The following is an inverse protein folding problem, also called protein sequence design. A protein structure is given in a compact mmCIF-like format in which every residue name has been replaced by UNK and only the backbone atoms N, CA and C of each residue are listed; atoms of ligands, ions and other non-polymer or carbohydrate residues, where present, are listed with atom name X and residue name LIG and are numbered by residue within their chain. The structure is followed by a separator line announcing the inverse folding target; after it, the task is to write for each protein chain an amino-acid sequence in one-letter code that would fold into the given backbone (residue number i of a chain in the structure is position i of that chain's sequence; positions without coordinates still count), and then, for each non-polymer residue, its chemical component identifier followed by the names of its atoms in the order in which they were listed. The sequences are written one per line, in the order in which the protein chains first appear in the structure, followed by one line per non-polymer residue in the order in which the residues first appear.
data_IF_012174131258
#
_entry.id   IF_012174131258
#
_cell.length_a   1.000
_cell.length_b   1.000
_cell.length_c   1.000
_cell.angle_alpha   90.00
_cell.angle_beta   90.00
_cell.angle_gamma   90.00
#
_symmetry.space_group_name_H-M   'P 1'
#
loop_
_entity.id
_entity.type
_entity.pdbx_description
1 polymer ?
#
# COMPACT_ATOMS: atom_id res chain seq x y z
N UNK A 1 -2.31 12.93 17.37
CA UNK A 1 -1.32 13.12 16.28
C UNK A 1 0.39 12.05 16.36
N UNK A 2 -0.32 11.00 15.42
CA UNK A 2 1.26 10.00 15.59
C UNK A 2 2.32 10.79 15.83
N UNK A 3 3.29 10.33 15.85
CA UNK A 3 4.88 10.89 15.56
C UNK A 3 5.73 10.16 14.59
N UNK A 4 5.46 8.94 14.38
CA UNK A 4 5.79 8.05 12.83
C UNK A 4 4.40 7.17 12.84
N UNK A 5 4.13 7.29 11.15
CA UNK A 5 3.34 6.44 10.57
C UNK A 5 4.01 4.97 10.00
N UNK A 6 3.79 3.58 10.08
CA UNK A 6 4.35 2.68 10.33
C UNK A 6 3.55 1.71 9.32
N UNK A 7 3.84 1.42 7.92
CA UNK A 7 2.92 0.29 7.44
C UNK A 7 3.85 -1.03 6.84
N UNK A 8 2.98 -1.96 7.23
CA UNK A 8 3.17 -3.44 7.18
C UNK A 8 2.54 -3.93 6.29
N UNK A 9 3.32 -4.58 5.70
CA UNK A 9 2.96 -5.77 4.45
C UNK A 9 3.80 -6.55 3.91
N UNK A 10 3.36 -7.88 3.68
CA UNK A 10 4.12 -8.57 2.46
C UNK A 10 4.18 -8.46 1.22
N UNK A 11 4.91 -9.16 0.15
CA UNK A 11 4.71 -8.71 -1.46
C UNK A 11 4.13 -7.53 -2.12
N UNK A 12 3.27 -7.93 -2.65
CA UNK A 12 2.86 -6.82 -3.23
C UNK A 12 1.76 -5.98 -2.53
N UNK A 13 1.54 -6.00 -1.20
CA UNK A 13 0.99 -5.31 -0.12
C UNK A 13 2.29 -4.31 0.21
N UNK A 14 3.10 -4.65 0.50
CA UNK A 14 4.61 -4.12 0.74
C UNK A 14 5.10 -3.12 -0.40
N UNK A 15 4.68 -3.24 -1.75
CA UNK A 15 5.23 -2.54 -2.81
C UNK A 15 3.88 -1.39 -2.45
N UNK A 16 3.23 -1.60 -2.69
CA UNK A 16 0.98 -0.78 -2.38
C UNK A 16 1.76 0.61 -0.99
N UNK A 17 2.36 0.00 -0.19
CA UNK A 17 2.89 0.86 0.93
C UNK A 17 3.94 1.85 0.83
N UNK A 18 4.96 1.07 0.01
CA UNK A 18 6.08 2.04 -0.89
C UNK A 18 5.71 2.97 -1.97
N UNK A 19 4.53 2.41 -2.56
CA UNK A 19 4.40 3.43 -3.43
C UNK A 19 3.53 4.76 -2.88
N UNK A 20 2.62 4.08 -1.87
CA UNK A 20 1.59 5.36 -1.29
C UNK A 20 2.19 6.19 0.05
N UNK A 21 3.73 5.80 0.06
CA UNK A 21 4.72 6.50 1.14
C UNK A 21 5.09 8.10 1.30
N UNK A 22 5.22 8.54 -0.23
CA UNK A 22 5.32 9.96 -0.54
C UNK A 22 4.23 10.50 0.13
N UNK A 23 2.68 10.09 -0.50
CA UNK A 23 1.20 10.96 -0.46
C UNK A 23 1.16 10.72 1.10
N UNK A 24 1.53 9.99 2.12
CA UNK A 24 1.18 9.75 3.69
C UNK A 24 1.80 10.25 4.65
N UNK A 25 3.54 10.55 3.92
CA UNK A 25 4.28 11.30 4.71
C UNK A 25 3.97 12.72 4.65
N UNK A 26 3.52 13.47 3.28
CA UNK A 26 3.01 14.48 3.16
C UNK A 26 1.64 15.10 4.22
N UNK A 27 0.77 14.02 3.78
CA UNK A 27 -0.66 14.26 4.37
C UNK A 27 -0.12 13.99 5.99
N UNK A 28 0.19 13.33 6.57
CA UNK A 28 0.72 13.23 8.49
C UNK A 28 1.35 14.17 8.59
N UNK A 29 2.07 14.68 7.48
CA UNK A 29 3.39 15.45 8.03
C UNK A 29 4.65 14.86 9.40
N UNK A 30 4.89 13.40 9.33
CA UNK A 30 5.39 12.73 9.38
C UNK A 30 6.33 11.64 8.72
N UNK A 31 7.28 10.79 9.96
CA UNK A 31 8.13 10.32 8.81
C UNK A 31 7.10 8.84 8.68
N UNK A 32 7.20 8.17 7.22
CA UNK A 32 6.72 7.04 7.17
C UNK A 32 7.67 5.84 6.90
N UNK A 33 7.57 4.78 7.66
CA UNK A 33 8.28 4.00 7.21
C UNK A 33 7.65 2.60 6.92
N UNK A 34 8.14 1.64 5.99
CA UNK A 34 7.14 0.27 5.53
C UNK A 34 8.59 -1.18 5.57
N UNK A 35 7.53 -1.89 6.22
CA UNK A 35 8.16 -2.81 6.99
C UNK A 35 7.74 -4.22 6.32
N UNK A 36 8.54 -5.24 6.07
CA UNK A 36 7.79 -6.95 6.00
C UNK A 36 7.48 -7.49 7.40
N UNK A 37 6.12 -7.72 7.30
CA UNK A 37 6.30 -8.38 9.10
C UNK A 37 7.42 -9.40 9.28
N UNK A 38 8.30 -9.73 8.75
CA UNK A 38 9.36 -10.68 9.42
C UNK A 38 10.50 -10.08 9.86
N UNK A 39 10.62 -8.54 9.84
CA UNK A 39 11.39 -7.28 9.97
C UNK A 39 10.74 -7.11 11.98
N UNK A 40 10.26 -7.84 12.84
CA UNK A 40 9.24 -7.21 13.87
C UNK A 40 10.39 -6.44 14.92
N UNK A 41 11.97 -7.25 14.74
CA UNK A 41 12.56 -6.41 15.74
C UNK A 41 13.36 -5.10 15.36
N UNK A 42 13.13 -5.10 14.07
CA UNK A 42 13.89 -3.65 13.53
C UNK A 42 12.52 -2.62 13.60
N UNK A 43 11.03 -3.15 13.28
CA UNK A 43 10.14 -2.47 13.94
C UNK A 43 10.14 -2.10 15.25
N UNK A 44 10.61 -2.75 15.99
CA UNK A 44 10.33 -2.42 17.50
C UNK A 44 11.41 -1.53 17.80
N UNK A 45 12.52 -1.48 17.40
CA UNK A 45 13.56 -0.67 17.08
C UNK A 45 13.57 0.77 16.94
N UNK A 46 12.15 0.92 16.13
CA UNK A 46 11.53 2.24 15.91
C UNK A 46 11.37 3.01 17.04
N UNK A 47 11.97 3.96 17.45
CA UNK A 47 11.56 4.59 18.71
C UNK A 47 10.50 5.79 18.45
N UNK A 48 9.38 5.26 18.96
CA UNK A 48 8.42 6.54 18.30
C UNK A 48 7.82 6.53 19.50
N UNK A 49 7.19 7.79 20.42
CA UNK A 49 6.35 7.48 21.21
C UNK A 49 5.17 7.28 21.09
N UNK A 50 4.34 7.78 20.05
CA UNK A 50 2.93 7.33 19.53
C UNK A 50 2.89 7.19 17.98
N UNK A 51 3.54 5.61 17.83
CA UNK A 51 3.32 5.08 16.91
C UNK A 51 1.88 4.76 15.81
N UNK A 52 1.80 4.91 14.71
CA UNK A 52 0.36 4.72 14.30
C UNK A 52 0.97 3.22 13.03
N UNK A 53 0.04 2.08 13.36
CA UNK A 53 -0.02 1.41 13.01
C UNK A 53 -0.46 1.07 11.62
N UNK A 54 0.24 0.80 10.42
CA UNK A 54 -0.89 0.12 9.72
C UNK A 54 -0.98 -1.02 9.24
N UNK A 55 -1.34 -2.14 9.04
CA UNK A 55 -0.82 -3.33 8.51
C UNK A 55 -2.05 -3.72 7.19
N UNK A 56 -1.42 -4.27 5.92
CA UNK A 56 -1.79 -4.30 5.16
C UNK A 56 -1.99 -5.74 4.75
N UNK A 57 -3.27 -6.00 4.31
CA UNK A 57 -3.03 -7.57 3.91
C UNK A 57 -4.53 -7.95 3.06
N UNK A 58 -4.31 -8.08 1.92
CA UNK A 58 -5.29 -7.55 0.72
C UNK A 58 -6.06 -9.11 1.11
N UNK A 59 -5.96 -10.43 1.40
CA UNK A 59 -6.87 -11.43 1.93
C UNK A 59 -6.96 -11.78 3.16
N UNK A 60 -6.50 -11.02 3.78
CA UNK A 60 -6.08 -10.67 5.10
C UNK A 60 -6.16 -12.58 6.37
N UNK A 61 -5.42 -13.00 5.26
CA UNK A 61 -4.95 -14.88 5.85
C UNK A 61 -3.48 -14.70 5.90
N UNK A 62 -2.83 -13.49 5.97
CA UNK A 62 -0.95 -13.65 6.01
C UNK A 62 -1.15 -13.65 7.23
N UNK A 63 -0.33 -14.92 7.72
CA UNK A 63 -0.28 -15.67 8.70
C UNK A 63 0.89 -14.93 9.44
N UNK A 64 1.83 -14.25 8.95
CA UNK A 64 3.11 -13.26 9.52
C UNK A 64 2.27 -12.00 9.89
N UNK A 65 1.46 -11.27 8.94
CA UNK A 65 0.83 -10.10 9.62
C UNK A 65 0.12 -10.58 9.96
N UNK A 66 -0.66 -11.18 10.98
CA UNK A 66 -1.72 -11.32 12.06
C UNK A 66 -0.93 -11.59 13.35
N UNK A 67 0.20 -12.44 13.18
CA UNK A 67 0.87 -12.41 14.49
C UNK A 67 1.70 -11.51 14.76
N UNK A 68 2.02 -10.47 14.07
CA UNK A 68 2.77 -9.53 14.18
C UNK A 68 1.92 -8.03 14.27
N UNK A 69 0.25 -7.70 13.99
CA UNK A 69 -0.46 -7.51 14.64
C UNK A 69 -0.57 -7.73 15.94
N UNK A 70 -1.13 -9.27 16.73
CA UNK A 70 -1.65 -9.28 17.62
C UNK A 70 0.22 -9.15 18.80
N UNK A 71 1.37 -9.14 18.15
CA UNK A 71 2.16 -9.17 18.99
C UNK A 71 2.36 -7.42 19.53
N UNK A 72 1.82 -6.64 18.31
CA UNK A 72 1.90 -4.88 18.58
C UNK A 72 0.75 -5.10 19.76
N UNK A 73 -0.54 -5.51 19.18
CA UNK A 73 -1.82 -5.12 20.18
C UNK A 73 -1.61 -5.60 21.97
N UNK A 74 -1.02 -6.98 21.71
CA UNK A 74 -0.53 -7.38 23.20
C UNK A 74 0.32 -6.75 24.07
N UNK A 75 1.23 -5.15 23.54
CA UNK A 75 2.20 -4.51 23.83
C UNK A 75 1.21 -3.46 23.81
N UNK A 76 0.10 -3.40 23.56
CA UNK A 76 -1.03 -2.01 23.83
C UNK A 76 -0.90 -1.04 22.66
N UNK A 77 -0.45 -1.21 21.99
CA UNK A 77 0.10 -0.58 20.36
C UNK A 77 -2.16 -0.92 19.50
N UNK A 78 -2.58 0.10 19.28
CA UNK A 78 -3.11 0.06 18.47
C UNK A 78 -2.99 0.23 16.69
N UNK A 79 -3.87 -1.18 16.26
CA UNK A 79 -2.82 -1.11 14.87
C UNK A 79 -4.63 -1.26 14.11
N UNK A 80 -4.27 -0.37 12.85
CA UNK A 80 -4.96 -0.45 11.63
C UNK A 80 -5.24 -1.63 10.94
N UNK A 81 -5.96 -2.30 10.15
CA UNK A 81 -5.63 -2.97 8.98
C UNK A 81 -6.51 -2.34 7.82
N UNK A 82 -5.51 -2.84 6.84
CA UNK A 82 -6.55 -2.71 5.45
C UNK A 82 -6.94 -3.87 4.86
N UNK A 83 -7.77 -4.60 4.76
CA UNK A 83 -8.34 -5.73 3.69
C UNK A 83 -9.16 -5.75 2.87
N UNK A 84 -9.19 -6.80 2.22
CA UNK A 84 -10.56 -6.50 1.64
C UNK A 84 -11.89 -7.49 2.58
N UNK A 85 -11.44 -8.32 3.36
CA UNK A 85 -12.31 -9.51 3.82
C UNK A 85 -11.70 -9.10 5.64
N UNK A 86 -13.15 -8.24 5.89
CA UNK A 86 -13.43 -7.64 7.55
C UNK A 86 -13.12 -8.88 8.69
N UNK A 87 -13.82 -9.72 8.26
CA UNK A 87 -13.94 -10.97 9.41
C UNK A 87 -12.58 -12.23 9.25
N UNK A 88 -11.88 -11.68 8.04
CA UNK A 88 -10.26 -12.91 7.80
C UNK A 88 -9.80 -12.38 9.56
N UNK A 89 -8.51 -13.28 9.51
CA UNK A 89 -7.66 -13.59 10.74
C UNK A 89 -7.16 -11.86 11.14
N UNK A 90 -6.61 -11.20 10.51
CA UNK A 90 -6.02 -9.98 10.44
C UNK A 90 -7.14 -9.29 10.47
N UNK A 91 -8.26 -8.85 9.82
CA UNK A 91 -9.40 -8.18 10.17
C UNK A 91 -9.69 -7.83 11.30
N UNK A 92 -9.89 -9.19 12.37
CA UNK A 92 -10.22 -9.72 13.11
C UNK A 92 -9.60 -9.33 14.93
N UNK A 93 -8.03 -9.26 14.61
CA UNK A 93 -7.00 -9.52 15.04
C UNK A 93 -6.83 -7.38 15.17
N UNK A 94 -7.24 -6.86 14.41
CA UNK A 94 -6.57 -5.29 14.52
C UNK A 94 -7.91 -4.44 15.41
N UNK A 95 -7.32 -3.08 15.53
CA UNK A 95 -8.19 -2.31 16.23
C UNK A 95 -9.36 -1.57 15.82
N UNK A 96 -8.95 -1.54 14.42
CA UNK A 96 -9.73 -0.76 13.65
C UNK A 96 -9.71 -1.67 12.07
N UNK A 97 -10.29 -2.13 11.45
CA UNK A 97 -10.22 -2.75 10.14
C UNK A 97 -10.67 -1.88 8.91
N UNK A 98 -10.34 -1.86 7.84
CA UNK A 98 -10.61 -1.03 6.65
C UNK A 98 -10.63 -1.96 5.55
N UNK A 99 -12.23 -1.90 5.01
CA UNK A 99 -12.13 -2.54 3.45
C UNK A 99 -11.54 -1.80 2.52
N UNK A 100 -10.82 -2.57 1.44
CA UNK A 100 -10.20 -2.22 0.14
C UNK A 100 -11.21 -2.33 -1.01
N UNK A 101 -12.13 -3.04 -1.00
CA UNK A 101 -13.46 -2.93 -1.55
C UNK A 101 -12.45 -3.05 -3.14
N UNK A 102 -11.95 -4.33 -3.42
CA UNK A 102 -10.93 -4.68 -4.40
C UNK A 102 -12.30 -5.38 -5.18
N UNK A 103 -13.12 -6.00 -4.62
CA UNK A 103 -13.98 -7.00 -5.33
C UNK A 103 -12.87 -8.34 -5.83
N UNK A 104 -13.92 -9.35 -6.71
CA UNK A 104 -12.99 -10.66 -7.23
C UNK A 104 -11.60 -10.53 -8.39
N UNK A 105 -10.24 -10.62 -7.64
CA UNK A 105 -9.61 -10.67 -8.64
C UNK A 105 -8.89 -12.13 -8.99
N UNK A 106 -9.45 -12.74 -10.34
CA UNK A 106 -9.58 -14.13 -10.85
C UNK A 106 -7.83 -14.23 -11.16
N UNK A 107 -7.44 -13.33 -11.45
CA UNK A 107 -5.52 -13.68 -11.97
C UNK A 107 -4.73 -14.01 -10.89
N UNK A 108 -3.73 -14.83 -10.99
CA UNK A 108 -2.26 -14.56 -9.75
C UNK A 108 -1.64 -13.74 -9.80
N UNK A 109 -1.07 -13.09 -10.58
CA UNK A 109 -0.88 -11.88 -10.32
C UNK A 109 -1.43 -10.77 -10.19
N UNK A 110 -1.31 -9.90 -8.68
CA UNK A 110 -2.35 -9.06 -8.20
C UNK A 110 -1.42 -7.46 -9.14
N UNK A 111 -3.06 -7.16 -9.73
CA UNK A 111 -3.35 -5.94 -10.09
C UNK A 111 -4.17 -4.73 -9.66
N UNK A 112 -5.20 -5.40 -9.68
CA UNK A 112 -6.56 -4.46 -8.92
C UNK A 112 -5.72 -4.44 -7.96
N UNK A 113 -5.73 -5.11 -7.23
CA UNK A 113 -5.72 -5.31 -5.82
C UNK A 113 -4.42 -4.34 -5.60
N UNK A 114 -3.34 -4.21 -5.99
CA UNK A 114 -2.38 -2.88 -5.47
C UNK A 114 -2.71 -1.66 -5.96
N UNK A 115 -3.69 -1.71 -7.19
CA UNK A 115 -4.00 0.04 -7.30
C UNK A 115 -4.92 0.15 -6.46
N UNK A 116 -5.89 -0.94 -6.11
CA UNK A 116 -6.86 -0.55 -4.95
C UNK A 116 -6.25 -0.09 -3.34
N UNK A 117 -5.31 -0.88 -3.29
CA UNK A 117 -4.35 -0.47 -1.97
C UNK A 117 -3.57 1.05 -1.76
N UNK A 118 -2.87 0.83 -2.77
CA UNK A 118 -2.66 2.25 -3.13
C UNK A 118 -3.07 3.44 -3.06
N UNK A 119 -4.78 3.53 -3.60
CA UNK A 119 -5.51 4.43 -3.82
C UNK A 119 -6.25 4.92 -1.97
N UNK A 120 -6.57 3.24 -1.66
CA UNK A 120 -7.67 3.35 0.03
C UNK A 120 -6.02 3.70 0.75
N UNK A 121 -4.54 3.44 0.56
CA UNK A 121 -3.91 4.10 1.43
C UNK A 121 -3.55 5.82 1.40
N UNK A 122 -3.51 6.57 0.24
CA UNK A 122 -3.88 8.04 0.16
C UNK A 122 -4.99 8.19 0.12
N UNK A 123 -6.04 7.18 0.10
CA UNK A 123 -7.34 8.43 0.71
C UNK A 123 -7.15 8.56 1.98
N UNK A 124 -7.10 7.62 2.65
CA UNK A 124 -7.05 7.34 4.19
C UNK A 124 -6.11 8.53 4.64
N UNK A 125 -4.49 8.68 4.01
CA UNK A 125 -3.92 10.32 4.20
C UNK A 125 -4.65 11.19 4.00
N UNK A 126 -5.13 11.07 3.26
CA UNK A 126 -6.01 12.68 2.97
C UNK A 126 -7.02 12.88 3.76
N UNK A 127 -7.39 11.81 4.14
CA UNK A 127 -8.57 12.13 5.27
C UNK A 127 -8.64 12.74 6.39
N UNK A 128 -7.32 12.62 6.86
CA UNK A 128 -6.84 12.97 8.11
C UNK A 128 -5.74 14.20 7.53
N UNK A 129 -5.25 14.60 6.54
CA UNK A 129 -4.82 15.74 5.68
C UNK A 129 -4.74 16.67 6.14
N UNK A 130 -4.27 18.02 7.15
CA UNK A 130 -4.85 19.12 7.68
C UNK A 130 -4.43 20.46 6.84
N UNK A 131 -3.68 20.11 5.51
CA UNK A 131 -3.34 20.98 4.27
C UNK A 131 -4.34 20.96 3.62
N UNK A 132 -4.97 22.05 3.34
CA UNK A 132 -6.42 21.68 2.37
C UNK A 132 -5.70 22.39 1.03
N UNK A 133 -4.63 22.70 0.91
CA UNK A 133 -3.81 23.27 -0.81
C UNK A 133 -3.51 21.93 -1.02
N UNK A 134 -2.40 20.99 -0.35
CA UNK A 134 -2.85 19.73 -0.63
C UNK A 134 -3.57 18.72 -0.82
N UNK A 135 -4.54 18.27 -0.30
CA UNK A 135 -5.68 17.96 -0.10
C UNK A 135 -6.53 18.16 -1.26
N UNK A 136 -6.48 19.35 -1.58
CA UNK A 136 -7.42 19.85 -3.05
C UNK A 136 -7.00 18.91 -4.47
N UNK A 137 -5.21 19.62 -4.22
CA UNK A 137 -4.54 19.12 -5.19
C UNK A 137 -4.36 17.44 -5.80
N UNK A 138 -4.43 16.94 -4.48
CA UNK A 138 -4.34 15.39 -4.51
C UNK A 138 -4.99 14.90 -4.93
N UNK A 139 -6.92 15.10 -4.50
CA UNK A 139 -8.04 15.20 -4.74
C UNK A 139 -8.60 15.33 -6.40
N UNK A 140 -7.99 16.42 -6.77
CA UNK A 140 -7.94 16.46 -8.41
C UNK A 140 -7.35 16.03 -9.39
N UNK A 141 -5.80 15.62 -8.79
CA UNK A 141 -4.92 15.09 -9.47
C UNK A 141 -5.43 13.40 -9.21
N UNK A 142 -6.33 12.22 -8.47
CA UNK A 142 -6.36 11.48 -8.36
C UNK A 142 -7.71 11.11 -9.43
N UNK A 143 -8.87 12.40 -9.62
CA UNK A 143 -10.10 12.23 -10.16
C UNK A 143 -9.39 12.24 -11.77
N UNK A 144 -8.57 12.70 -12.00
CA UNK A 144 -7.75 13.05 -13.60
C UNK A 144 -7.17 11.58 -14.03
N UNK A 145 -6.64 11.15 -12.61
CA UNK A 145 -5.72 9.47 -13.21
C UNK A 145 -6.99 8.44 -13.48
N UNK A 146 -8.24 8.88 -12.74
CA UNK A 146 -9.28 7.76 -12.44
C UNK A 146 -9.78 8.25 -14.36
N UNK A 147 -9.95 9.34 -14.46
CA UNK A 147 -10.68 9.81 -15.73
C UNK A 147 -9.60 9.17 -16.94
N UNK A 148 -8.79 9.24 -17.20
CA UNK A 148 -7.57 9.28 -17.59
C UNK A 148 -7.07 7.14 -17.80
N UNK A 149 -7.91 6.89 -16.88
CA UNK A 149 -7.07 5.21 -16.60
C UNK A 149 -7.69 4.38 -17.75
N UNK A 150 -8.70 4.59 -18.55
CA UNK A 150 -9.16 4.02 -19.64
C UNK A 150 -8.05 4.00 -21.06
N UNK A 151 -7.71 5.15 -21.40
CA UNK A 151 -6.77 5.52 -22.50
C UNK A 151 -5.30 5.00 -21.61
N UNK A 152 -4.88 5.31 -21.00
CA UNK A 152 -3.50 5.24 -20.02
C UNK A 152 -3.55 3.12 -20.31
N UNK A 153 -4.59 2.20 -19.91
CA UNK A 153 -4.85 0.73 -19.93
C UNK A 153 -5.01 0.93 -22.19
N UNK A 154 -5.22 1.67 -22.65
CA UNK A 154 -5.63 1.13 -23.86
C UNK A 154 -3.93 1.79 -24.56
N UNK A 155 -3.25 2.73 -24.10
CA UNK A 155 -1.67 3.07 -24.70
C UNK A 155 -0.86 1.62 -24.45
N UNK A 156 -0.80 1.32 -22.79
CA UNK A 156 -0.35 -0.02 -22.68
C UNK A 156 -0.47 -1.53 -23.32
N UNK A 157 -1.81 -1.26 -23.42
CA UNK A 157 -2.24 -2.29 -24.65
C UNK A 157 -1.20 -2.65 -26.04
N UNK A 158 -1.69 -1.61 -26.29
CA UNK A 158 -0.87 -1.34 -27.85
C UNK A 158 0.50 -1.58 -27.84
N UNK A 159 1.02 -0.54 -26.90
CA UNK A 159 2.49 -0.95 -26.33
C UNK A 159 2.87 -2.36 -26.45
N UNK A 160 2.33 -2.90 -25.69
CA UNK A 160 2.71 -4.52 -25.46
C UNK A 160 2.58 -5.25 -26.19
N UNK A 161 1.46 -5.33 -27.02
CA UNK A 161 1.57 -6.18 -28.26
C UNK A 161 2.40 -5.21 -29.33
N UNK A 162 2.65 -4.33 -29.80
CA UNK A 162 3.49 -4.07 -30.87
C UNK A 162 5.18 -4.75 -30.31
N UNK A 163 5.37 -4.71 -29.17
CA UNK A 163 7.02 -4.94 -28.47
C UNK A 163 6.94 -6.38 -27.94
N UNK A 164 6.05 -6.98 -27.76
CA UNK A 164 5.93 -8.17 -26.97
C UNK A 164 6.90 -9.34 -28.15
N UNK A 165 7.48 -9.40 -29.08
CA UNK A 165 8.26 -10.27 -29.90
C UNK A 165 9.54 -9.73 -29.43
N UNK A 166 9.93 -8.45 -29.57
CA UNK A 166 11.14 -7.73 -28.82
C UNK A 166 11.41 -8.26 -27.24
N UNK A 167 10.17 -8.31 -26.39
CA UNK A 167 11.01 -8.39 -25.21
C UNK A 167 10.73 -9.94 -24.64
N UNK A 168 9.98 -10.68 -25.22
CA UNK A 168 9.95 -12.31 -25.07
C UNK A 168 11.44 -13.46 -25.05
N UNK A 169 12.36 -13.10 -26.27
CA UNK A 169 13.08 -13.69 -26.08
C UNK A 169 14.49 -13.27 -25.16
N UNK A 170 14.71 -12.22 -23.97
CA UNK A 170 14.99 -11.83 -22.98
C UNK A 170 14.91 -12.66 -21.66
N UNK A 171 15.73 -13.86 -21.24
CA UNK A 171 15.74 -14.08 -20.24
C UNK A 171 15.97 -13.17 -19.12
N UNK A 172 15.96 -12.11 -19.05
CA UNK A 172 16.06 -11.25 -17.67
C UNK A 172 15.71 -9.56 -18.50
N UNK A 173 14.94 -9.41 -17.57
CA UNK A 173 14.61 -7.70 -17.60
C UNK A 173 15.24 -7.13 -16.40
N UNK A 174 15.91 -5.71 -17.15
CA UNK A 174 16.40 -5.08 -15.52
C UNK A 174 15.05 -3.79 -16.12
N UNK A 175 14.26 -3.44 -14.35
CA UNK A 175 13.55 -2.36 -14.82
C UNK A 175 14.38 -1.14 -13.71
N UNK A 176 14.30 -0.12 -14.23
CA UNK A 176 15.09 1.02 -13.29
C UNK A 176 13.75 1.86 -13.22
N UNK A 177 13.98 2.50 -11.89
CA UNK A 177 13.01 3.64 -10.94
C UNK A 177 13.77 4.19 -10.31
N UNK A 178 13.58 6.13 -10.60
CA UNK A 178 13.68 6.87 -9.42
C UNK A 178 12.80 6.37 -7.90
N UNK A 179 13.16 7.37 -6.75
CA UNK A 179 12.48 7.33 -5.40
C UNK A 179 11.13 6.63 -5.27
N UNK A 180 10.13 7.64 -6.05
CA UNK A 180 8.46 7.32 -6.41
C UNK A 180 7.80 6.14 -6.90
N UNK A 181 8.77 5.91 -7.73
CA UNK A 181 8.61 4.34 -8.47
C UNK A 181 9.31 3.21 -8.44
N UNK A 182 9.73 3.34 -7.19
CA UNK A 182 10.71 1.92 -6.83
C UNK A 182 9.48 1.00 -6.64
N UNK A 183 8.16 1.51 -5.65
CA UNK A 183 7.52 0.51 -5.21
C UNK A 183 6.30 -0.10 -6.75
N UNK A 184 6.92 0.48 -7.45
CA UNK A 184 6.23 -0.18 -8.78
C UNK A 184 6.76 -1.27 -9.96
N UNK A 185 8.41 -0.80 -9.40
CA UNK A 185 9.56 -1.62 -10.63
C UNK A 185 9.55 -2.88 -9.52
N UNK A 186 9.29 -3.10 -7.93
CA UNK A 186 9.21 -3.89 -6.98
C UNK A 186 8.61 -4.85 -7.12
N UNK A 187 7.00 -4.57 -7.69
CA UNK A 187 5.96 -5.49 -7.90
C UNK A 187 5.70 -6.13 -9.42
#
# INVERSE_FOLDING_TARGET
KPDRVILIGSGSSHYAALMARPVLEQAFGVEVSCFVPSQEEQLIRCRAAHPLYIAVSQSGISTNTYTLIRSLRAQGYPVVALTEHLDSPVGKAASLAIPLFIGEERIGAKTKGVTATVLTLMLLGLSVCRDESYRTRLYAALDALIIQSAENLRRAQIWSCAHLEEVIPFRHLYVIAGNDGLGAAQE
#
